data_IF_666983239359
#
_entry.id   IF_666983239359
#
_cell.length_a   1.000
_cell.length_b   1.000
_cell.length_c   1.000
_cell.angle_alpha   90.00
_cell.angle_beta   90.00
_cell.angle_gamma   90.00
#
_symmetry.space_group_name_H-M   'P 1'
#
loop_
_entity.id
_entity.type
_entity.pdbx_description
1 polymer ?
#
# COMPACT_ATOMS: atom_id res chain seq x y z
N UNK A 1 -14.57 5.52 -5.34
CA UNK A 1 -14.76 4.07 -5.22
C UNK A 1 -13.87 3.74 -3.84
N UNK A 2 -14.36 3.21 -2.33
CA UNK A 2 -13.93 3.76 -0.85
C UNK A 2 -12.71 3.96 -0.55
N UNK A 3 -11.76 3.59 -0.27
CA UNK A 3 -10.75 3.38 0.08
C UNK A 3 -9.28 4.35 -0.58
N UNK A 4 -9.97 4.74 -1.79
CA UNK A 4 -9.05 5.37 -2.56
C UNK A 4 -8.66 4.49 -3.74
N UNK A 5 -8.55 3.33 -3.27
CA UNK A 5 -7.67 2.09 -4.05
C UNK A 5 -8.34 1.36 -4.99
N UNK A 6 -9.36 1.37 -6.05
CA UNK A 6 -9.88 0.81 -6.78
C UNK A 6 -9.76 1.34 -8.32
N UNK A 7 -8.70 0.43 -9.08
CA UNK A 7 -8.37 0.83 -9.65
C UNK A 7 -9.02 -0.59 -11.28
N UNK A 8 -9.32 -0.03 -12.70
CA UNK A 8 -9.38 -0.90 -14.40
C UNK A 8 -8.14 -1.41 -14.22
N UNK A 9 -7.93 -2.82 -13.98
CA UNK A 9 -6.87 -3.75 -14.99
C UNK A 9 -7.58 -4.11 -16.14
N UNK A 10 -8.57 -3.43 -16.87
CA UNK A 10 -9.28 -4.67 -17.92
C UNK A 10 -8.30 -4.74 -18.88
N UNK A 11 -7.04 -4.02 -19.33
CA UNK A 11 -5.38 -4.19 -20.28
C UNK A 11 -5.26 -5.61 -19.68
N UNK A 12 -5.47 -6.39 -18.67
CA UNK A 12 -4.86 -7.53 -18.03
C UNK A 12 -5.97 -8.63 -18.26
N UNK A 13 -7.29 -7.95 -18.42
CA UNK A 13 -8.69 -8.71 -18.40
C UNK A 13 -9.31 -9.14 -17.11
N UNK A 14 -8.26 -8.76 -15.98
CA UNK A 14 -8.49 -8.15 -14.45
C UNK A 14 -10.17 -7.95 -13.82
N UNK A 15 -10.79 -6.85 -15.14
CA UNK A 15 -11.46 -6.12 -13.97
C UNK A 15 -11.17 -4.95 -13.21
N UNK A 16 -12.22 -4.67 -12.49
CA UNK A 16 -11.67 -3.75 -11.07
C UNK A 16 -10.86 -4.33 -9.73
N UNK A 17 -10.28 -4.24 -9.68
CA UNK A 17 -9.03 -4.54 -8.81
C UNK A 17 -8.55 -3.45 -7.47
N UNK A 18 -7.72 -3.93 -6.92
CA UNK A 18 -6.55 -2.61 -5.89
C UNK A 18 -5.64 -2.32 -6.68
N UNK A 19 -5.43 -1.33 -6.31
CA UNK A 19 -4.36 -0.90 -6.51
C UNK A 19 -3.39 -1.34 -5.52
N UNK A 20 -2.03 -1.49 -5.44
CA UNK A 20 -0.76 -2.35 -4.54
C UNK A 20 -0.34 -1.27 -3.42
N UNK A 21 -1.10 -1.99 -1.98
CA UNK A 21 -0.68 -0.65 -0.98
C UNK A 21 -0.69 -1.82 -0.24
N UNK A 22 -0.02 -1.05 1.22
CA UNK A 22 0.06 -1.92 2.36
C UNK A 22 -0.05 -1.27 3.65
N UNK A 23 -0.82 -1.54 4.93
CA UNK A 23 -0.83 -0.37 5.40
C UNK A 23 -1.12 -0.89 7.28
N UNK A 24 -0.44 -0.27 8.14
CA UNK A 24 -0.50 -0.57 9.53
C UNK A 24 -1.91 -0.34 10.69
N UNK A 25 -2.54 -1.51 10.96
CA UNK A 25 -3.62 -0.30 11.14
C UNK A 25 -3.92 -1.05 12.63
N UNK A 26 -4.14 -0.40 13.82
CA UNK A 26 -4.37 -0.87 14.89
C UNK A 26 -5.77 -0.45 15.60
N UNK A 27 -6.23 -1.06 16.20
CA UNK A 27 -7.39 -1.29 16.85
C UNK A 27 -8.48 -0.20 15.77
N UNK A 28 -8.37 -0.34 14.51
CA UNK A 28 -9.00 -0.24 13.08
C UNK A 28 -8.37 1.55 12.54
N UNK A 29 -7.47 1.85 13.86
CA UNK A 29 -6.94 3.17 12.79
C UNK A 29 -5.60 2.97 11.88
N UNK A 30 -6.00 3.82 11.04
CA UNK A 30 -4.79 4.09 9.91
C UNK A 30 -3.18 4.23 10.91
N UNK A 31 -2.39 4.06 11.26
CA UNK A 31 -1.39 4.60 11.38
C UNK A 31 -0.03 4.47 10.66
N UNK A 32 -0.27 3.70 9.47
CA UNK A 32 0.66 3.72 8.45
C UNK A 32 0.32 3.57 7.21
N UNK A 33 0.63 4.23 6.01
CA UNK A 33 0.50 3.95 4.52
C UNK A 33 1.57 3.69 3.66
N UNK A 34 1.39 2.82 2.68
CA UNK A 34 2.64 2.99 1.59
C UNK A 34 1.79 2.44 0.29
N UNK A 35 1.37 3.39 0.09
CA UNK A 35 0.72 3.28 -1.34
C UNK A 35 2.01 3.17 -2.77
N UNK A 36 1.86 2.62 -3.52
CA UNK A 36 2.84 2.37 -4.71
C UNK A 36 2.66 3.48 -5.21
N UNK A 37 3.48 3.93 -6.26
CA UNK A 37 3.40 5.44 -6.84
C UNK A 37 2.74 5.21 -8.25
N UNK A 38 2.11 6.30 -8.29
CA UNK A 38 1.39 5.65 -10.40
C UNK A 38 0.16 5.52 -10.19
N UNK A 39 -0.76 5.29 -9.24
CA UNK A 39 -1.91 4.96 -9.36
C UNK A 39 -3.06 5.45 -10.48
N UNK A 40 -3.43 4.35 -11.52
CA UNK A 40 -4.11 4.77 -12.36
C UNK A 40 -4.80 3.48 -12.66
N UNK A 41 -5.92 3.29 -13.71
CA UNK A 41 -6.66 2.47 -14.27
C UNK A 41 -5.73 2.54 -15.89
N UNK A 42 -5.48 1.00 -16.07
CA UNK A 42 -4.84 0.08 -16.93
C UNK A 42 -3.61 0.41 -17.18
N UNK A 43 -3.06 0.56 -16.01
CA UNK A 43 -1.45 0.93 -15.72
C UNK A 43 -0.39 -0.20 -16.16
N UNK A 44 0.56 0.38 -17.11
CA UNK A 44 1.23 -1.02 -18.11
C UNK A 44 2.36 -1.53 -16.79
N UNK A 45 2.45 -0.73 -15.92
CA UNK A 45 3.40 -1.85 -15.31
C UNK A 45 3.14 -2.23 -13.36
N UNK A 46 3.64 -3.19 -13.27
CA UNK A 46 3.17 -4.02 -11.80
C UNK A 46 4.65 -3.05 -10.57
N UNK A 47 4.06 -1.89 -9.86
CA UNK A 47 5.06 -1.46 -9.44
C UNK A 47 5.23 -2.23 -7.81
N UNK A 48 5.96 -2.30 -7.42
CA UNK A 48 6.53 -2.66 -5.92
C UNK A 48 7.63 -2.42 -5.06
N UNK A 49 7.63 -1.44 -4.35
CA UNK A 49 8.81 -1.02 -3.51
C UNK A 49 7.95 -0.44 -2.40
N UNK A 50 7.16 0.37 -2.07
CA UNK A 50 6.68 1.09 -1.32
C UNK A 50 6.27 0.42 -0.51
N UNK A 51 5.49 -0.77 -0.76
CA UNK A 51 4.58 -1.97 0.02
C UNK A 51 5.16 -2.79 -0.32
N UNK A 52 6.57 -2.82 0.23
CA UNK A 52 7.52 -4.34 0.47
C UNK A 52 7.14 -4.21 2.20
N UNK A 53 7.56 -5.54 2.54
CA UNK A 53 8.04 -6.18 3.74
C UNK A 53 8.85 -5.59 4.19
N UNK A 54 9.87 -5.52 3.68
CA UNK A 54 11.00 -4.84 4.35
C UNK A 54 10.93 -2.98 4.40
N UNK A 55 10.10 -2.30 4.14
CA UNK A 55 9.68 -1.03 4.18
C UNK A 55 8.64 -1.11 5.37
N UNK A 56 7.91 -2.17 5.90
CA UNK A 56 6.96 -1.98 6.52
C UNK A 56 7.61 -2.42 7.72
N UNK A 57 8.57 -3.29 7.96
CA UNK A 57 9.68 -3.73 9.37
C UNK A 57 10.25 -2.85 9.56
N UNK A 58 11.08 -1.76 8.71
CA UNK A 58 11.90 -0.59 8.97
C UNK A 58 10.90 -0.08 9.77
N UNK A 59 9.90 0.48 9.15
CA UNK A 59 9.01 1.23 9.93
C UNK A 59 8.37 0.61 11.06
N UNK A 60 8.19 -0.53 11.62
CA UNK A 60 7.63 -1.06 12.79
C UNK A 60 9.14 -0.86 14.02
N UNK A 61 10.50 -1.32 13.17
CA UNK A 61 11.54 -0.94 14.26
C UNK A 61 11.81 0.29 14.50
N UNK A 62 11.74 1.13 13.84
CA UNK A 62 12.16 2.93 14.28
C UNK A 62 10.52 2.78 15.21
N UNK A 63 9.56 2.73 14.93
CA UNK A 63 8.22 3.17 15.88
C UNK A 63 8.82 2.23 17.33
N UNK A 64 9.54 1.34 17.36
CA UNK A 64 9.39 0.50 18.66
C UNK A 64 10.82 1.54 19.50
N UNK A 65 11.75 1.58 18.48
CA UNK A 65 12.63 2.55 19.20
C UNK A 65 12.56 3.66 20.10
N UNK A 66 11.46 4.33 19.09
CA UNK A 66 10.87 5.82 19.53
C UNK A 66 9.92 5.61 20.97
N UNK A 67 8.93 4.29 20.77
CA UNK A 67 8.50 4.54 22.11
C UNK A 67 9.80 3.91 23.48
N UNK A 68 10.61 3.33 23.23
CA UNK A 68 11.26 3.22 24.00
C UNK A 68 12.31 4.23 24.76
N UNK A 69 12.62 5.26 24.13
CA UNK A 69 13.48 5.93 24.35
C UNK A 69 12.45 7.17 25.04
#
# INVERSE_FOLDING_TARGET
RRMGMLVAKDNLGFGARSWRYAAIVNDGQIEAWFEEPGISDNHGDDPYGVSSPENLLEYLENQKQTEAA
#
